data_IF_458923007825
#
_entry.id   IF_458923007825
#
_cell.length_a   1.000
_cell.length_b   1.000
_cell.length_c   1.000
_cell.angle_alpha   90.00
_cell.angle_beta   90.00
_cell.angle_gamma   90.00
#
_symmetry.space_group_name_H-M   'P 1'
#
loop_
_entity.id
_entity.type
_entity.pdbx_description
1 polymer ?
#
# COMPACT_ATOMS: atom_id res chain seq x y z
N UNK A 1 -4.05 -1.66 5.38
CA UNK A 1 -4.64 -2.66 4.69
C UNK A 1 -6.34 -2.42 5.23
N UNK A 2 -7.12 -2.32 4.14
CA UNK A 2 -8.42 -2.19 4.23
C UNK A 2 -9.14 -3.32 3.81
N UNK A 3 -10.50 -4.36 4.49
CA UNK A 3 -10.70 -5.44 3.86
C UNK A 3 -11.34 -5.43 2.59
N UNK A 4 -12.10 -4.54 2.01
CA UNK A 4 -12.25 -4.07 0.88
C UNK A 4 -11.17 -3.68 -0.56
N UNK A 5 -10.11 -3.47 0.45
CA UNK A 5 -8.89 -3.25 -0.80
C UNK A 5 -8.54 -4.71 -0.58
N UNK A 6 -8.11 -5.20 -0.11
CA UNK A 6 -7.55 -6.47 -0.09
C UNK A 6 -8.53 -7.63 -1.05
N UNK A 7 -9.80 -7.34 -1.17
CA UNK A 7 -10.28 -8.64 -1.91
C UNK A 7 -10.56 -7.35 -3.32
N UNK A 8 -10.23 -6.60 -3.75
CA UNK A 8 -9.90 -5.62 -4.63
C UNK A 8 -8.49 -5.96 -5.27
N UNK A 9 -7.14 -6.25 -4.44
CA UNK A 9 -5.97 -6.33 -4.44
C UNK A 9 -6.18 -8.53 -5.09
N UNK A 10 -6.67 -9.04 -4.11
CA UNK A 10 -7.21 -10.60 -4.10
C UNK A 10 -7.94 -10.54 -6.22
N UNK A 11 -8.75 -10.13 -6.43
CA UNK A 11 -9.22 -10.10 -7.56
C UNK A 11 -8.62 -9.40 -8.96
N UNK A 12 -7.46 -8.77 -8.26
CA UNK A 12 -6.59 -8.64 -9.49
C UNK A 12 -5.26 -9.47 -9.61
N UNK A 13 -5.22 -10.14 -7.97
CA UNK A 13 -3.83 -11.53 -8.58
C UNK A 13 -4.41 -12.33 -9.23
N UNK A 14 -5.59 -12.88 -8.79
CA UNK A 14 -6.52 -13.85 -9.10
C UNK A 14 -6.76 -14.16 -10.62
N UNK A 15 -7.04 -12.99 -10.92
CA UNK A 15 -7.42 -13.36 -12.67
C UNK A 15 -6.50 -13.12 -13.43
N UNK A 16 -4.68 -12.71 -12.92
CA UNK A 16 -3.69 -12.94 -13.87
C UNK A 16 -3.26 -13.58 -13.36
N UNK A 17 -2.73 -14.71 -12.58
CA UNK A 17 -1.75 -15.67 -11.76
C UNK A 17 -1.02 -15.93 -12.75
N UNK A 18 -0.88 -16.52 -13.81
CA UNK A 18 0.30 -16.75 -14.40
C UNK A 18 1.26 -15.26 -15.49
N UNK A 19 0.44 -14.34 -15.51
CA UNK A 19 1.33 -13.36 -16.09
C UNK A 19 1.92 -12.24 -14.73
N UNK A 20 1.04 -12.61 -13.49
CA UNK A 20 1.93 -12.15 -12.30
C UNK A 20 3.23 -12.99 -11.24
N UNK A 21 3.09 -13.98 -11.60
CA UNK A 21 4.18 -14.66 -11.44
C UNK A 21 4.96 -15.11 -12.08
N UNK A 22 6.65 -14.92 -10.99
CA UNK A 22 6.93 -14.62 -9.56
C UNK A 22 6.30 -12.92 -9.25
N UNK A 23 5.24 -13.12 -8.11
CA UNK A 23 5.24 -11.95 -7.85
C UNK A 23 5.66 -11.34 -6.47
N UNK A 24 6.50 -10.13 -6.35
CA UNK A 24 6.95 -9.31 -5.54
C UNK A 24 5.96 -8.40 -4.75
N UNK A 25 5.83 -8.85 -3.34
CA UNK A 25 4.98 -8.19 -1.98
C UNK A 25 6.11 -6.67 -2.06
N UNK A 26 6.08 -5.91 -2.03
CA UNK A 26 7.12 -5.03 -1.48
C UNK A 26 6.84 -3.93 -0.27
N UNK A 27 7.43 -3.95 0.79
CA UNK A 27 6.87 -3.51 2.02
C UNK A 27 6.20 -4.22 2.89
N UNK A 28 6.69 -5.74 2.37
CA UNK A 28 5.72 -6.89 3.07
C UNK A 28 5.36 -6.87 4.34
N UNK A 29 5.99 -6.06 5.20
CA UNK A 29 5.89 -6.44 6.90
C UNK A 29 6.19 -7.93 7.46
N UNK A 30 5.64 -8.06 8.31
CA UNK A 30 6.39 -9.86 9.11
C UNK A 30 4.85 -10.58 8.69
N UNK A 31 5.41 -11.96 8.80
CA UNK A 31 4.36 -13.38 8.67
C UNK A 31 3.27 -12.62 9.96
N UNK A 32 3.66 -12.58 11.05
CA UNK A 32 2.89 -11.79 12.16
C UNK A 32 1.69 -10.86 12.10
N UNK A 33 2.56 -10.18 11.60
CA UNK A 33 1.75 -8.94 10.80
C UNK A 33 0.60 -9.32 9.89
N UNK A 34 0.78 -10.49 8.70
CA UNK A 34 -0.01 -11.13 7.44
C UNK A 34 -0.79 -11.75 7.49
N UNK A 35 -0.65 -12.57 9.05
CA UNK A 35 -1.64 -13.98 9.46
C UNK A 35 -1.75 -13.57 10.87
N UNK A 36 -1.79 -12.56 11.78
CA UNK A 36 -2.46 -12.62 13.20
C UNK A 36 -2.64 -11.03 13.03
N UNK A 37 -2.06 -10.40 12.72
CA UNK A 37 -2.32 -9.11 13.28
C UNK A 37 -3.54 -7.94 12.12
N UNK A 38 -3.29 -8.54 10.70
CA UNK A 38 -4.25 -8.34 9.76
C UNK A 38 -4.60 -9.48 8.73
N UNK A 39 -4.88 -10.62 9.12
CA UNK A 39 -5.25 -11.72 8.84
C UNK A 39 -5.84 -12.08 7.68
N UNK A 40 -6.60 -10.84 7.12
CA UNK A 40 -6.76 -11.09 6.24
C UNK A 40 -5.81 -10.63 4.57
N UNK A 41 -5.14 -10.49 4.82
CA UNK A 41 -3.89 -10.36 3.97
C UNK A 41 -2.89 -11.45 3.48
N UNK A 42 -2.86 -12.52 4.27
CA UNK A 42 -2.53 -13.61 3.84
C UNK A 42 -3.55 -14.36 2.94
N UNK A 43 -4.66 -14.49 3.76
CA UNK A 43 -5.76 -15.64 3.95
C UNK A 43 -6.63 -14.77 2.65
N UNK A 44 -6.70 -13.75 2.19
CA UNK A 44 -7.55 -13.15 0.99
C UNK A 44 -7.28 -12.64 -0.20
N UNK A 45 -5.64 -12.70 -0.19
CA UNK A 45 -4.71 -11.76 -1.20
C UNK A 45 -3.79 -13.01 -1.67
N UNK A 46 -3.04 -13.61 -0.95
CA UNK A 46 -1.73 -14.51 -1.10
C UNK A 46 -2.20 -16.09 -1.25
N UNK A 47 -2.96 -16.53 -0.60
CA UNK A 47 -3.34 -17.66 -0.60
C UNK A 47 -4.13 -18.03 -1.94
N UNK A 48 -5.17 -17.51 -2.04
CA UNK A 48 -5.82 -17.60 -3.01
C UNK A 48 -4.60 -18.07 -4.34
N UNK A 49 -3.65 -16.91 -4.62
CA UNK A 49 -2.75 -16.52 -5.32
C UNK A 49 -2.29 -17.74 -6.06
N UNK A 50 -1.43 -18.28 -4.78
CA UNK A 50 -0.82 -19.30 -4.24
C UNK A 50 -1.23 -20.86 -4.73
N UNK A 51 -2.51 -20.92 -4.20
CA UNK A 51 -3.43 -22.19 -4.89
C UNK A 51 -3.65 -22.63 -6.25
N UNK A 52 -3.39 -21.07 -6.94
CA UNK A 52 -3.67 -20.98 -8.42
C UNK A 52 -2.23 -21.47 -8.72
N UNK A 53 -1.53 -21.45 -8.37
CA UNK A 53 0.13 -21.79 -8.86
C UNK A 53 0.91 -20.79 -9.01
N UNK A 54 0.25 -19.70 -8.46
CA UNK A 54 1.60 -18.42 -8.25
C UNK A 54 2.68 -18.47 -7.07
N UNK A 55 3.62 -17.89 -7.62
CA UNK A 55 4.73 -18.08 -5.74
C UNK A 55 4.80 -16.17 -5.72
N UNK A 56 5.22 -16.14 -4.65
CA UNK A 56 5.22 -14.76 -4.15
C UNK A 56 6.50 -14.88 -3.36
N UNK A 57 7.11 -14.00 -3.43
CA UNK A 57 8.38 -13.14 -2.82
C UNK A 57 7.89 -11.82 -2.09
N UNK A 58 8.04 -12.13 -0.41
CA UNK A 58 8.06 -11.06 0.07
C UNK A 58 9.36 -9.99 0.68
N UNK A 59 9.33 -8.78 0.24
CA UNK A 59 10.34 -8.16 0.44
C UNK A 59 10.23 -6.22 1.43
N UNK A 60 11.06 -6.83 2.46
CA UNK A 60 10.88 -5.41 2.98
C UNK A 60 12.26 -4.88 3.48
N UNK A 61 12.62 -3.92 4.25
CA UNK A 61 14.04 -3.21 4.39
C UNK A 61 14.53 -3.98 5.83
N UNK A 62 13.61 -4.65 6.50
CA UNK A 62 14.06 -5.17 7.58
C UNK A 62 13.98 -6.72 7.79
N UNK A 63 14.99 -7.40 7.89
CA UNK A 63 14.94 -8.85 7.92
C UNK A 63 13.96 -9.49 9.12
N UNK A 64 13.45 -10.54 8.86
CA UNK A 64 12.15 -10.86 10.10
C UNK A 64 11.41 -12.29 9.02
N UNK A 65 10.77 -12.94 10.42
CA UNK A 65 9.94 -13.86 9.51
C UNK A 65 8.66 -13.92 8.84
N UNK A 66 9.31 -14.54 7.65
CA UNK A 66 8.07 -14.70 6.66
C UNK A 66 8.88 -12.68 5.51
N UNK A 67 9.80 -12.69 5.79
CA UNK A 67 10.75 -11.60 4.76
C UNK A 67 11.53 -12.72 3.84
N UNK A 68 11.56 -12.78 2.16
CA UNK A 68 12.03 -13.33 1.84
C UNK A 68 13.70 -12.60 1.27
N UNK A 69 13.49 -11.69 1.00
CA UNK A 69 14.40 -11.07 0.47
C UNK A 69 14.11 -9.62 1.73
N UNK A 70 15.39 -9.14 2.20
CA UNK A 70 15.69 -8.30 2.96
C UNK A 70 16.74 -7.12 2.52
N UNK A 71 16.07 -6.18 2.41
CA UNK A 71 16.99 -5.09 1.70
C UNK A 71 16.55 -3.87 1.75
N UNK A 72 17.11 -3.09 0.82
CA UNK A 72 16.59 -1.71 0.22
C UNK A 72 16.92 -1.85 -1.15
N UNK A 73 15.67 -1.52 -1.90
CA UNK A 73 15.86 -1.37 -3.40
C UNK A 73 16.59 -0.12 -4.26
N UNK A 74 16.71 0.91 -2.79
CA UNK A 74 17.86 1.65 -3.84
C UNK A 74 19.21 1.31 -3.51
N UNK A 75 19.68 0.18 -3.04
CA UNK A 75 20.97 -0.62 -3.08
C UNK A 75 21.09 -1.28 -4.54
N UNK A 76 21.95 -0.89 -5.60
CA UNK A 76 21.99 -1.74 -6.67
C UNK A 76 22.42 -3.17 -6.64
N UNK A 77 22.93 -3.17 -5.80
CA UNK A 77 23.67 -4.48 -5.51
C UNK A 77 22.41 -5.39 -5.16
N UNK A 78 21.44 -5.36 -3.99
CA UNK A 78 20.20 -5.89 -3.81
C UNK A 78 19.44 -6.00 -5.02
N UNK A 79 19.05 -4.57 -5.41
CA UNK A 79 18.61 -4.48 -6.78
C UNK A 79 18.40 -5.57 -7.59
N UNK A 80 20.06 -6.00 -8.20
CA UNK A 80 20.27 -6.89 -9.39
C UNK A 80 19.74 -8.22 -8.63
N UNK A 81 19.90 -8.39 -6.90
CA UNK A 81 19.85 -9.79 -6.40
C UNK A 81 17.98 -10.12 -6.64
N UNK A 82 17.31 -8.80 -6.43
CA UNK A 82 16.05 -9.21 -6.73
C UNK A 82 15.69 -9.24 -8.30
N UNK A 83 16.07 -8.65 -9.42
CA UNK A 83 15.84 -9.19 -11.07
C UNK A 83 16.43 -10.24 -11.20
N UNK A 84 17.20 -11.14 -10.29
CA UNK A 84 17.58 -12.35 -10.88
C UNK A 84 16.21 -13.54 -10.61
N UNK A 85 14.99 -13.28 -9.73
CA UNK A 85 14.30 -13.92 -9.60
C UNK A 85 12.99 -13.35 -10.60
N UNK A 86 13.08 -12.74 -11.90
CA UNK A 86 12.32 -12.94 -13.11
C UNK A 86 11.23 -12.41 -12.35
N UNK A 87 11.12 -11.17 -11.55
CA UNK A 87 10.11 -10.39 -11.01
C UNK A 87 8.55 -10.33 -12.10
N UNK A 88 7.46 -10.91 -12.61
CA UNK A 88 6.74 -10.18 -13.57
C UNK A 88 5.59 -9.58 -12.69
N UNK A 89 5.12 -9.69 -11.89
CA UNK A 89 4.61 -8.84 -10.52
C UNK A 89 5.02 -8.22 -9.21
N UNK A 90 4.28 -6.99 -9.08
CA UNK A 90 4.80 -6.25 -8.05
C UNK A 90 3.47 -5.51 -7.38
N UNK A 91 3.42 -5.77 -5.97
CA UNK A 91 2.44 -5.18 -5.48
C UNK A 91 2.94 -4.68 -4.36
N UNK A 92 2.57 -3.18 -5.07
CA UNK A 92 3.02 -1.99 -3.60
C UNK A 92 2.12 -0.95 -2.64
N UNK A 93 1.64 -1.61 -1.86
CA UNK A 93 0.62 -1.47 -1.02
C UNK A 93 0.57 -0.93 0.36
N UNK A 94 0.11 0.45 0.32
CA UNK A 94 0.14 1.55 1.29
C UNK A 94 1.29 1.47 1.81
N UNK A 95 2.53 2.38 0.95
CA UNK A 95 3.44 2.06 0.87
C UNK A 95 4.26 3.68 0.31
N UNK A 96 3.36 4.26 -0.39
CA UNK A 96 3.62 5.21 -1.39
C UNK A 96 3.46 6.28 -0.38
N UNK A 97 2.83 6.77 0.62
CA UNK A 97 2.65 7.47 1.54
C UNK A 97 3.50 7.32 2.59
N UNK A 98 4.16 6.74 3.16
CA UNK A 98 5.35 6.41 4.10
C UNK A 98 6.58 6.84 3.22
N UNK A 99 6.92 7.07 2.37
CA UNK A 99 8.03 7.79 1.65
C UNK A 99 8.43 9.07 1.01
N UNK A 100 9.52 9.68 1.55
CA UNK A 100 9.58 10.98 1.29
C UNK A 100 9.57 11.09 -0.36
N UNK A 101 10.04 10.28 -1.23
CA UNK A 101 9.65 10.67 -2.60
C UNK A 101 9.12 9.19 -3.32
N UNK A 102 8.09 9.43 -3.73
CA UNK A 102 6.98 8.43 -4.34
C UNK A 102 7.24 7.74 -5.59
N UNK A 103 8.33 8.93 -6.48
CA UNK A 103 8.50 8.72 -7.97
C UNK A 103 9.75 7.58 -7.75
N UNK A 104 10.62 8.14 -7.19
CA UNK A 104 11.81 7.11 -6.49
C UNK A 104 11.59 5.58 -7.01
N UNK A 105 10.53 5.37 -5.95
CA UNK A 105 10.00 4.09 -5.55
C UNK A 105 9.27 3.71 -6.57
N UNK A 106 8.58 4.05 -7.44
CA UNK A 106 8.18 3.90 -8.89
C UNK A 106 8.56 3.17 -10.01
N UNK A 107 10.34 4.09 -10.17
CA UNK A 107 10.87 4.02 -11.41
C UNK A 107 11.79 2.81 -10.56
N UNK A 108 12.03 2.63 -9.33
CA UNK A 108 12.42 1.14 -8.56
C UNK A 108 11.84 -0.04 -8.99
N UNK A 109 10.65 0.29 -8.90
CA UNK A 109 9.72 -0.53 -9.25
C UNK A 109 9.57 -1.33 -11.20
N UNK A 110 9.62 -0.02 -11.81
CA UNK A 110 9.42 -0.39 -12.93
C UNK A 110 10.60 -1.36 -13.74
N UNK A 111 11.99 -0.64 -12.96
CA UNK A 111 13.44 -1.40 -13.00
C UNK A 111 13.36 -3.00 -12.66
N UNK A 112 12.68 -3.21 -11.34
CA UNK A 112 13.08 -4.45 -11.18
C UNK A 112 11.47 -5.49 -11.78
N UNK A 113 10.54 -5.08 -12.38
CA UNK A 113 9.44 -5.61 -13.17
C UNK A 113 9.89 -6.00 -14.19
N UNK A 114 9.73 -7.19 -15.17
CA UNK A 114 10.36 -8.02 -16.50
C UNK A 114 9.34 -6.86 -17.26
N UNK A 115 9.55 -6.73 -18.79
CA UNK A 115 8.96 -6.42 -19.57
C UNK A 115 7.39 -6.99 -19.95
N UNK A 116 6.64 -6.05 -19.97
CA UNK A 116 4.89 -7.11 -20.00
C UNK A 116 4.94 -7.30 -18.79
N UNK A 117 5.25 -7.36 -17.55
CA UNK A 117 5.03 -7.36 -16.49
C UNK A 117 4.19 -6.58 -15.72
N UNK A 118 3.49 -6.15 -14.22
CA UNK A 118 2.76 -5.56 -14.08
C UNK A 118 2.94 -5.18 -12.39
N UNK A 119 1.93 -3.79 -12.41
CA UNK A 119 2.80 -3.29 -10.77
C UNK A 119 1.15 -2.74 -10.41
N UNK A 120 1.19 -3.32 -8.92
CA UNK A 120 -0.25 -3.09 -8.36
C UNK A 120 0.06 -2.16 -7.26
N UNK A 121 -0.89 -0.88 -7.21
CA UNK A 121 -0.30 0.24 -6.32
C UNK A 121 -1.82 0.08 -5.40
N UNK A 122 -1.55 0.49 -4.66
CA UNK A 122 -2.56 1.01 -3.48
C UNK A 122 -2.35 1.63 -2.33
N UNK A 123 -2.90 3.30 -2.50
CA UNK A 123 -2.34 4.10 -1.56
C UNK A 123 -3.65 4.99 -0.86
N UNK A 124 -3.72 5.29 -0.22
CA UNK A 124 -5.19 6.06 0.40
C UNK A 124 -4.99 7.30 -0.39
N UNK A 125 -6.55 7.21 -0.47
CA UNK A 125 -7.44 8.36 -1.04
C UNK A 125 -7.78 9.77 -0.21
N UNK A 126 -8.57 9.04 0.49
CA UNK A 126 -8.69 9.94 1.83
C UNK A 126 -9.66 8.88 2.92
N UNK A 127 -8.43 9.00 3.69
CA UNK A 127 -7.93 8.80 5.16
C UNK A 127 -6.99 9.83 6.06
N UNK A 128 -7.43 9.87 7.54
CA UNK A 128 -6.80 10.85 8.13
C UNK A 128 -5.32 10.30 8.05
N UNK A 129 -4.41 11.43 8.87
CA UNK A 129 -3.27 11.38 9.51
C UNK A 129 -2.89 10.01 9.92
N UNK A 130 -1.77 9.44 9.62
CA UNK A 130 -1.53 8.37 10.65
C UNK A 130 0.12 8.22 10.49
N UNK A 131 0.73 7.89 11.50
CA UNK A 131 2.04 8.18 11.60
C UNK A 131 2.54 7.08 11.51
N UNK A 132 3.14 6.33 10.71
CA UNK A 132 3.55 4.94 10.82
C UNK A 132 4.74 4.42 9.96
N UNK A 133 5.73 5.01 10.61
CA UNK A 133 6.41 6.10 10.95
C UNK A 133 6.70 7.12 10.49
N UNK A 134 6.21 7.30 9.41
CA UNK A 134 5.86 8.86 8.04
C UNK A 134 4.70 8.49 7.92
N UNK A 135 4.15 9.58 7.43
CA UNK A 135 2.97 10.09 6.84
C UNK A 135 3.04 11.66 5.95
N UNK A 136 3.71 11.48 5.02
CA UNK A 136 3.99 12.46 3.92
C UNK A 136 2.39 13.44 3.15
N UNK A 137 1.27 12.46 3.63
CA UNK A 137 -0.27 12.52 3.02
C UNK A 137 -0.09 12.59 1.78
N UNK A 138 0.77 11.96 1.08
CA UNK A 138 0.80 11.84 -0.48
C UNK A 138 -0.56 10.73 -0.91
N UNK A 139 -2.11 11.54 -1.18
CA UNK A 139 -3.39 11.35 -1.22
C UNK A 139 -3.67 11.04 -2.91
N UNK A 140 -2.81 10.76 -3.92
CA UNK A 140 -3.22 10.65 -5.28
C UNK A 140 -4.31 10.10 -5.53
N UNK A 141 -4.70 10.67 -6.88
CA UNK A 141 -6.19 9.77 -7.38
C UNK A 141 -4.98 8.93 -8.53
N UNK A 142 -6.07 8.29 -9.28
CA UNK A 142 -5.60 6.95 -10.55
C UNK A 142 -4.80 8.21 -11.36
N UNK A 143 -4.96 8.92 -11.88
CA UNK A 143 -4.24 9.70 -12.87
C UNK A 143 -2.80 10.12 -12.06
N UNK A 144 -2.62 10.97 -11.27
CA UNK A 144 -1.53 11.55 -10.39
C UNK A 144 -0.77 9.84 -10.20
N UNK A 145 -1.01 8.94 -9.95
CA UNK A 145 -0.41 7.35 -9.79
C UNK A 145 -0.22 6.96 -11.27
N UNK A 146 -0.46 7.00 -12.09
CA UNK A 146 -0.28 6.93 -13.58
C UNK A 146 0.47 7.37 -14.40
N UNK A 147 0.80 9.08 -13.97
CA UNK A 147 2.07 9.84 -14.08
C UNK A 147 3.34 9.47 -13.90
N UNK A 148 3.06 8.66 -12.42
CA UNK A 148 4.77 8.56 -12.30
C UNK A 148 5.30 6.84 -12.38
N UNK A 149 4.20 6.50 -13.26
CA UNK A 149 4.69 5.41 -14.27
C UNK A 149 4.76 5.66 -16.17
N UNK A 150 5.29 6.26 -16.21
CA UNK A 150 5.37 6.79 -17.99
C UNK A 150 6.02 5.69 -18.88
N UNK A 151 6.53 5.08 -18.46
CA UNK A 151 6.87 3.85 -19.01
C UNK A 151 5.82 2.66 -18.89
N UNK A 152 4.51 2.35 -18.59
CA UNK A 152 3.61 1.74 -18.60
C UNK A 152 2.31 2.40 -18.78
N UNK A 153 1.49 1.18 -18.78
CA UNK A 153 -0.06 1.33 -19.34
C UNK A 153 -1.17 1.30 -18.08
N UNK A 154 -1.80 2.10 -18.36
CA UNK A 154 -2.93 1.72 -16.82
C UNK A 154 -3.97 0.50 -17.76
N UNK A 155 -3.93 -0.17 -16.36
CA UNK A 155 -5.00 -1.39 -17.09
C UNK A 155 -6.07 -1.14 -16.28
N UNK A 156 -6.24 -1.07 -15.24
CA UNK A 156 -6.87 -0.82 -14.18
C UNK A 156 -6.60 -0.09 -13.32
N UNK A 157 -7.93 0.80 -12.74
CA UNK A 157 -7.78 2.07 -11.80
C UNK A 157 -9.17 2.37 -11.33
N UNK A 158 -9.23 2.67 -10.39
CA UNK A 158 -10.60 3.33 -9.23
C UNK A 158 -10.02 3.59 -8.08
N UNK A 159 -10.90 4.87 -7.55
CA UNK A 159 -10.74 5.22 -6.35
C UNK A 159 -11.76 4.58 -5.10
N UNK A 160 -11.28 3.06 -4.61
CA UNK A 160 -13.06 2.16 -3.62
C UNK A 160 -12.72 3.02 -2.82
N UNK A 161 -14.54 3.38 -2.76
CA UNK A 161 -14.97 3.44 -1.38
C UNK A 161 -14.99 2.90 -0.14
N UNK A 162 -14.52 2.33 0.93
CA UNK A 162 -14.54 1.67 1.80
C UNK A 162 -15.81 1.44 2.68
N UNK A 163 -17.06 1.11 2.65
CA UNK A 163 -18.14 1.06 3.19
C UNK A 163 -18.48 0.76 4.61
N UNK A 164 -18.84 1.41 5.31
CA UNK A 164 -19.19 1.50 6.91
C UNK A 164 -17.93 2.13 7.78
N UNK A 165 -17.15 2.39 7.10
CA UNK A 165 -16.03 3.21 7.61
C UNK A 165 -15.76 4.46 7.61
N UNK A 166 -15.93 5.39 8.68
CA UNK A 166 -15.34 7.07 8.87
C UNK A 166 -14.77 7.08 10.07
N UNK A 167 -13.97 8.54 10.02
CA UNK A 167 -12.93 8.45 11.31
C UNK A 167 -13.56 8.92 12.30
N UNK A 168 -14.90 9.54 12.15
CA UNK A 168 -16.06 9.87 13.49
C UNK A 168 -16.08 8.07 13.78
N UNK A 169 -16.51 7.34 12.93
CA UNK A 169 -16.52 5.89 13.58
C UNK A 169 -15.83 5.49 14.07
N UNK A 170 -14.46 5.16 13.76
CA UNK A 170 -13.01 4.72 14.31
C UNK A 170 -12.34 5.58 15.96
N UNK A 171 -12.96 7.13 16.18
CA UNK A 171 -12.71 7.57 17.14
C UNK A 171 -13.50 7.27 18.19
N UNK A 172 -15.28 6.72 18.24
CA UNK A 172 -16.16 6.25 18.84
C UNK A 172 -16.25 4.99 18.81
N UNK A 173 -15.26 4.31 18.37
CA UNK A 173 -15.24 2.52 18.63
C UNK A 173 -13.90 2.79 19.58
N UNK A 174 -12.86 3.65 19.48
CA UNK A 174 -11.35 3.65 20.35
C UNK A 174 -11.57 4.77 21.34
N UNK A 175 -12.10 4.99 22.52
CA UNK A 175 -12.03 5.64 23.57
C UNK A 175 -11.02 6.45 23.82
N UNK A 176 -9.78 5.69 23.54
CA UNK A 176 -8.08 6.06 23.95
C UNK A 176 -8.16 7.97 22.76
N UNK A 177 -8.38 6.69 21.39
CA UNK A 177 -7.89 7.73 20.22
C UNK A 177 -8.95 8.98 20.25
N UNK A 178 -10.04 8.88 20.96
CA UNK A 178 -11.17 9.80 20.79
C UNK A 178 -10.29 10.87 21.80
N UNK A 179 -9.94 10.22 23.52
CA UNK A 179 -9.11 11.30 23.98
C UNK A 179 -8.20 12.29 23.72
N UNK A 180 -7.19 11.53 22.91
CA UNK A 180 -5.76 11.72 22.16
C UNK A 180 -6.50 12.66 21.17
N UNK A 181 -7.05 12.71 20.20
CA UNK A 181 -7.59 13.38 19.42
C UNK A 181 -7.94 14.51 19.59
N UNK A 182 -8.85 14.67 20.33
CA UNK A 182 -9.43 16.00 21.46
C UNK A 182 -8.71 16.74 21.87
N UNK A 183 -7.72 16.05 22.29
CA UNK A 183 -6.85 16.90 23.63
C UNK A 183 -5.97 17.63 22.38
N UNK A 184 -5.41 16.61 21.29
CA UNK A 184 -4.68 17.42 20.21
C UNK A 184 -5.23 18.34 19.52
N UNK A 185 -6.44 18.45 19.47
CA UNK A 185 -7.04 19.29 18.40
C UNK A 185 -6.98 20.49 19.75
N UNK A 186 -7.08 20.57 20.68
CA UNK A 186 -7.68 21.64 21.80
C UNK A 186 -5.60 22.64 21.58
N UNK A 187 -4.37 21.72 21.18
CA UNK A 187 -3.06 21.97 21.75
C UNK A 187 -2.70 22.34 20.39
N UNK A 188 -2.70 23.27 20.09
CA UNK A 188 -2.13 24.02 18.36
C UNK A 188 -0.67 23.88 18.89
N UNK A 189 -0.25 24.51 19.29
CA UNK A 189 1.26 24.73 19.79
C UNK A 189 2.19 23.37 19.57
N UNK A 190 1.66 21.84 20.08
CA UNK A 190 2.03 20.89 20.21
C UNK A 190 1.91 20.08 19.02
N UNK A 191 3.33 19.88 18.34
CA UNK A 191 3.21 19.18 16.98
C UNK A 191 2.52 19.90 15.69
N UNK A 192 2.10 21.00 15.85
CA UNK A 192 1.74 22.26 14.90
C UNK A 192 1.37 21.44 13.66
N UNK A 193 2.48 21.09 12.48
CA UNK A 193 2.08 20.18 11.56
C UNK A 193 0.90 19.06 11.49
N UNK A 194 1.45 18.20 12.52
CA UNK A 194 0.25 16.91 12.91
C UNK A 194 -1.13 17.99 13.11
N UNK A 195 -1.04 18.56 14.10
CA UNK A 195 -2.41 19.43 14.32
C UNK A 195 -3.04 19.88 13.25
N UNK A 196 -2.48 20.83 12.11
CA UNK A 196 -3.02 20.90 11.15
C UNK A 196 -4.00 19.80 10.17
N UNK A 197 -3.22 19.34 9.79
CA UNK A 197 -3.33 17.90 9.56
C UNK A 197 -4.78 17.07 10.33
N UNK A 198 -4.70 16.82 11.64
CA UNK A 198 -6.18 16.29 12.03
C UNK A 198 -7.44 17.59 12.09
N UNK A 199 -7.16 19.22 11.98
CA UNK A 199 -8.04 20.03 11.93
C UNK A 199 -8.71 19.72 10.72
N UNK A 200 -7.83 19.95 9.77
CA UNK A 200 -8.12 20.04 7.92
C UNK A 200 -8.63 18.69 7.99
N UNK A 201 -9.03 17.59 8.51
CA UNK A 201 -9.84 16.21 8.15
C UNK A 201 -11.09 16.42 8.91
N UNK A 202 -11.34 17.16 9.95
CA UNK A 202 -12.69 17.00 10.45
C UNK A 202 -13.70 17.34 9.31
N UNK A 203 -13.93 18.27 8.78
CA UNK A 203 -15.17 18.53 7.89
C UNK A 203 -15.39 17.17 7.21
N UNK A 204 -14.42 16.20 6.96
CA UNK A 204 -14.41 14.64 6.29
C UNK A 204 -14.12 13.98 7.10
N UNK A 205 -14.93 14.12 8.27
CA UNK A 205 -14.87 12.84 9.14
C UNK A 205 -16.01 12.26 9.45
N UNK A 206 -17.01 12.44 9.06
CA UNK A 206 -17.90 11.66 8.28
C UNK A 206 -17.95 10.39 7.23
N UNK A 207 -17.50 11.09 6.04
CA UNK A 207 -16.98 10.35 4.86
C UNK A 207 -16.69 8.86 5.18
N UNK A 208 -16.72 8.15 4.03
CA UNK A 208 -16.72 6.68 3.68
C UNK A 208 -14.75 7.13 3.75
N UNK A 209 -13.60 6.25 4.37
CA UNK A 209 -12.53 5.92 4.10
C UNK A 209 -12.40 5.68 1.88
N UNK A 210 -11.53 6.18 1.60
CA UNK A 210 -11.23 6.27 0.21
C UNK A 210 -9.63 5.08 0.01
N UNK A 211 -9.79 4.55 -1.06
CA UNK A 211 -8.55 3.68 -1.22
C UNK A 211 -8.19 3.96 -3.11
N UNK A 212 -7.02 4.73 -3.66
CA UNK A 212 -6.94 4.30 -4.96
C UNK A 212 -6.02 3.39 -5.15
N UNK A 213 -7.22 2.71 -6.52
CA UNK A 213 -6.28 1.35 -6.55
C UNK A 213 -5.95 1.47 -7.90
N UNK A 214 -5.12 1.13 -8.54
CA UNK A 214 -4.25 0.99 -9.37
C UNK A 214 -3.61 -0.02 -10.26
N UNK A 215 -3.72 -0.81 -11.48
CA UNK A 215 -2.80 -2.17 -11.99
C UNK A 215 -2.44 -1.44 -13.40
N UNK A 216 -0.83 -1.14 -13.28
CA UNK A 216 -0.23 -0.94 -14.57
C UNK A 216 0.67 -2.17 -15.06
N UNK A 217 0.60 -2.02 -16.76
CA UNK A 217 1.47 -3.16 -17.17
C UNK A 217 2.62 -2.39 -17.74
N UNK A 218 3.93 -2.92 -17.77
CA UNK A 218 4.89 -2.11 -18.14
C UNK A 218 5.25 -2.63 -19.90
N UNK A 219 5.70 -1.70 -20.23
CA UNK A 219 5.47 -1.55 -21.67
C UNK A 219 6.93 -2.28 -22.11
#
# INVERSE_FOLDING_TARGET
MLAQEAKWIAKELTTRVSELSPLMNVGSSTLHFRTVSQPFIDKDIFQPFVRQGGSVLHLDMKQDEGVDLAGDLMDDQFREQVKAHEIKGALCSNLLEHVENPQLVCDLLVDVVQPSGYIIITVPYLYPYHNDPIDTMFRPDVKAIEALFPACELVNGEILTIEGTSFAKMLFRNPKLLGVTTLRTLMPFYKFRSWKHIVSYIPKSFKPFRVTCVTLRKR
#
